data_IF_171391485988
#
_entry.id   IF_171391485988
#
_cell.length_a   1.000
_cell.length_b   1.000
_cell.length_c   1.000
_cell.angle_alpha   90.00
_cell.angle_beta   90.00
_cell.angle_gamma   90.00
#
_symmetry.space_group_name_H-M   'P 1'
#
loop_
_entity.id
_entity.type
_entity.pdbx_description
1 polymer ?
2 polymer ?
3 non-polymer ?
4 non-polymer ?
5 water ?
#
# COMPACT_ATOMS: atom_id res chain seq x y z
N UNK A 1 13.52 9.76 -9.21
CA UNK A 1 13.08 10.84 -8.34
C UNK A 1 12.92 10.43 -6.88
N UNK A 2 12.79 11.44 -6.02
CA UNK A 2 12.38 11.29 -4.63
C UNK A 2 10.93 11.77 -4.50
N UNK A 3 10.07 10.93 -3.92
CA UNK A 3 8.66 11.22 -3.81
C UNK A 3 8.32 11.29 -2.33
N UNK A 4 7.81 12.44 -1.89
CA UNK A 4 7.33 12.56 -0.52
C UNK A 4 5.87 12.09 -0.47
N UNK A 5 5.30 12.05 0.73
CA UNK A 5 4.04 11.34 0.93
C UNK A 5 2.93 12.20 1.52
N UNK A 6 3.06 13.52 1.41
CA UNK A 6 2.02 14.43 1.85
C UNK A 6 0.79 14.29 0.96
N UNK A 7 1.01 13.83 -0.27
CA UNK A 7 -0.08 13.54 -1.20
C UNK A 7 0.09 12.09 -1.62
N UNK A 8 -1.00 11.45 -2.07
CA UNK A 8 -0.89 10.10 -2.64
C UNK A 8 0.20 10.08 -3.73
N UNK A 9 1.10 9.09 -3.71
CA UNK A 9 2.12 8.93 -4.74
C UNK A 9 1.58 8.36 -6.08
N UNK A 10 0.78 9.18 -6.75
CA UNK A 10 0.21 8.86 -8.05
C UNK A 10 1.20 9.21 -9.15
N UNK A 11 1.38 8.31 -10.12
CA UNK A 11 2.28 8.55 -11.24
C UNK A 11 1.63 8.11 -12.55
N UNK A 12 2.16 8.58 -13.67
CA UNK A 12 1.69 8.10 -14.97
C UNK A 12 2.47 6.85 -15.38
N UNK A 13 1.75 5.85 -15.83
CA UNK A 13 2.36 4.65 -16.39
C UNK A 13 1.90 4.48 -17.85
N UNK A 14 2.66 3.72 -18.65
CA UNK A 14 2.26 3.27 -19.99
C UNK A 14 2.14 1.76 -19.95
N UNK A 15 1.05 1.24 -20.47
CA UNK A 15 0.80 -0.20 -20.48
C UNK A 15 -0.12 -0.47 -21.66
N UNK A 16 0.20 -1.52 -22.43
CA UNK A 16 -0.55 -1.88 -23.61
C UNK A 16 -0.70 -0.70 -24.56
N UNK A 17 0.29 0.19 -24.53
CA UNK A 17 0.30 1.42 -25.30
C UNK A 17 -0.60 2.55 -24.87
N UNK A 18 -1.17 2.47 -23.67
CA UNK A 18 -2.07 3.48 -23.13
C UNK A 18 -1.47 4.09 -21.86
N UNK A 19 -1.77 5.36 -21.62
CA UNK A 19 -1.37 6.04 -20.40
C UNK A 19 -2.48 5.86 -19.35
N UNK A 20 -2.07 5.62 -18.11
CA UNK A 20 -2.96 5.49 -16.96
C UNK A 20 -2.26 6.10 -15.76
N UNK A 21 -3.03 6.50 -14.76
CA UNK A 21 -2.49 6.95 -13.48
C UNK A 21 -2.52 5.78 -12.50
N UNK A 22 -1.46 5.63 -11.71
CA UNK A 22 -1.40 4.55 -10.74
C UNK A 22 -0.72 5.00 -9.47
N UNK A 23 -1.03 4.32 -8.38
CA UNK A 23 -0.48 4.63 -7.07
C UNK A 23 0.70 3.70 -6.75
N UNK A 24 1.84 4.29 -6.42
CA UNK A 24 3.01 3.50 -5.98
C UNK A 24 2.76 3.00 -4.56
N UNK A 25 2.57 1.69 -4.44
CA UNK A 25 2.02 1.09 -3.24
C UNK A 25 2.93 0.01 -2.64
N UNK A 26 3.74 0.41 -1.66
CA UNK A 26 4.66 -0.52 -0.98
C UNK A 26 3.96 -1.57 -0.14
N UNK A 27 2.68 -1.35 0.15
CA UNK A 27 1.86 -2.30 0.89
C UNK A 27 1.26 -3.38 0.01
N UNK A 28 1.46 -3.29 -1.29
CA UNK A 28 0.92 -4.31 -2.20
C UNK A 28 2.01 -5.26 -2.69
N UNK A 29 1.79 -6.56 -2.56
CA UNK A 29 2.71 -7.54 -3.15
C UNK A 29 2.66 -7.45 -4.67
N UNK A 30 1.47 -7.20 -5.20
CA UNK A 30 1.16 -7.31 -6.61
C UNK A 30 0.68 -5.98 -7.18
N UNK A 31 0.84 -5.83 -8.49
CA UNK A 31 0.28 -4.72 -9.27
C UNK A 31 -1.14 -5.11 -9.72
N UNK A 32 -2.09 -4.23 -9.42
CA UNK A 32 -3.51 -4.46 -9.73
C UNK A 32 -4.08 -3.21 -10.40
N UNK A 33 -4.63 -3.39 -11.59
CA UNK A 33 -5.23 -2.30 -12.35
C UNK A 33 -6.73 -2.52 -12.52
N UNK A 34 -7.44 -1.42 -12.67
CA UNK A 34 -8.88 -1.44 -12.87
C UNK A 34 -9.15 -2.08 -14.21
N UNK A 35 -10.39 -2.51 -14.40
CA UNK A 35 -10.79 -3.22 -15.60
C UNK A 35 -10.30 -2.54 -16.87
N UNK A 36 -9.65 -3.33 -17.71
CA UNK A 36 -9.12 -2.87 -18.98
C UNK A 36 -8.77 -4.11 -19.78
N UNK A 37 -8.56 -3.95 -21.08
CA UNK A 37 -8.17 -5.07 -21.90
C UNK A 37 -6.64 -5.08 -21.99
N UNK A 38 -6.03 -6.25 -21.83
CA UNK A 38 -4.60 -6.41 -22.07
C UNK A 38 -4.46 -7.54 -23.08
N UNK A 39 -3.44 -7.47 -23.94
CA UNK A 39 -3.21 -8.58 -24.86
C UNK A 39 -2.64 -9.84 -24.20
N UNK A 40 -2.95 -10.98 -24.79
CA UNK A 40 -2.38 -12.25 -24.36
C UNK A 40 -3.30 -13.07 -23.48
N UNK A 41 -2.77 -14.20 -23.03
CA UNK A 41 -3.51 -15.09 -22.16
C UNK A 41 -3.57 -14.51 -20.75
N UNK A 42 -4.60 -14.89 -20.01
CA UNK A 42 -4.67 -14.59 -18.59
C UNK A 42 -5.22 -15.82 -17.88
N UNK A 43 -4.98 -15.89 -16.57
CA UNK A 43 -5.47 -16.98 -15.73
C UNK A 43 -6.29 -16.34 -14.62
N UNK A 44 -7.41 -16.95 -14.23
CA UNK A 44 -8.14 -16.43 -13.08
C UNK A 44 -7.32 -16.60 -11.80
N UNK A 45 -7.34 -15.57 -10.95
CA UNK A 45 -6.66 -15.61 -9.65
C UNK A 45 -7.52 -14.85 -8.65
N UNK A 46 -7.22 -15.05 -7.36
CA UNK A 46 -7.86 -14.30 -6.29
C UNK A 46 -6.79 -13.60 -5.47
N UNK A 47 -7.05 -12.35 -5.07
CA UNK A 47 -6.18 -11.63 -4.16
C UNK A 47 -6.98 -10.99 -3.03
N UNK A 48 -6.29 -10.67 -1.93
CA UNK A 48 -6.91 -10.11 -0.76
C UNK A 48 -6.37 -8.73 -0.44
N UNK A 49 -7.28 -7.91 0.10
CA UNK A 49 -6.95 -6.58 0.58
C UNK A 49 -7.62 -6.37 1.92
N UNK A 50 -7.71 -5.10 2.31
CA UNK A 50 -8.19 -4.76 3.63
C UNK A 50 -9.66 -5.12 3.80
N UNK A 51 -10.43 -5.08 2.71
CA UNK A 51 -11.86 -5.39 2.76
C UNK A 51 -12.24 -6.83 2.46
N UNK A 52 -11.28 -7.65 2.05
CA UNK A 52 -11.55 -9.06 1.72
C UNK A 52 -10.95 -9.44 0.39
N UNK A 53 -11.46 -10.51 -0.22
CA UNK A 53 -10.85 -11.05 -1.44
C UNK A 53 -11.63 -10.72 -2.70
N UNK A 54 -10.92 -10.56 -3.81
CA UNK A 54 -11.53 -10.31 -5.10
C UNK A 54 -10.96 -11.27 -6.16
N UNK A 55 -11.72 -11.41 -7.23
CA UNK A 55 -11.29 -12.17 -8.40
C UNK A 55 -10.61 -11.22 -9.38
N UNK A 56 -9.46 -11.62 -9.90
CA UNK A 56 -8.74 -10.82 -10.89
C UNK A 56 -8.31 -11.70 -12.06
N UNK A 57 -7.91 -11.06 -13.16
CA UNK A 57 -7.27 -11.74 -14.29
C UNK A 57 -5.78 -11.53 -14.15
N UNK A 58 -4.99 -12.61 -14.18
CA UNK A 58 -3.54 -12.48 -14.11
C UNK A 58 -2.89 -12.55 -15.49
N UNK A 59 -2.25 -11.45 -15.88
CA UNK A 59 -1.45 -11.37 -17.08
C UNK A 59 0.03 -11.44 -16.74
N UNK A 60 0.77 -12.37 -17.34
CA UNK A 60 2.19 -12.46 -17.05
C UNK A 60 3.08 -11.72 -18.07
N UNK A 61 4.28 -11.33 -17.63
CA UNK A 61 5.30 -10.80 -18.52
C UNK A 61 4.79 -9.63 -19.34
N UNK A 62 4.10 -8.71 -18.66
CA UNK A 62 3.55 -7.52 -19.31
C UNK A 62 4.53 -6.33 -19.17
N UNK A 63 4.91 -5.70 -20.28
CA UNK A 63 5.73 -4.50 -20.11
C UNK A 63 4.93 -3.32 -19.58
N UNK A 64 5.52 -2.60 -18.64
CA UNK A 64 4.90 -1.44 -18.02
C UNK A 64 5.99 -0.40 -17.83
N UNK A 65 5.75 0.83 -18.29
CA UNK A 65 6.70 1.89 -18.10
C UNK A 65 6.20 2.81 -16.99
N UNK A 66 7.01 3.05 -15.96
CA UNK A 66 6.56 3.76 -14.75
C UNK A 66 7.47 4.98 -14.55
N UNK A 67 6.94 6.18 -14.76
CA UNK A 67 7.76 7.39 -14.71
C UNK A 67 9.01 7.27 -15.58
N UNK A 68 8.88 6.64 -16.74
CA UNK A 68 10.00 6.51 -17.65
C UNK A 68 10.87 5.31 -17.35
N UNK A 69 10.57 4.52 -16.32
CA UNK A 69 11.42 3.38 -15.96
C UNK A 69 10.72 2.11 -16.43
N UNK A 70 11.47 1.20 -17.04
CA UNK A 70 10.91 0.03 -17.67
C UNK A 70 10.77 -1.13 -16.67
N UNK A 71 9.60 -1.76 -16.68
CA UNK A 71 9.40 -3.03 -15.97
C UNK A 71 8.69 -3.97 -16.91
N UNK A 72 8.87 -5.27 -16.67
CA UNK A 72 8.12 -6.29 -17.42
C UNK A 72 7.75 -7.31 -16.37
N UNK A 73 6.45 -7.47 -16.09
CA UNK A 73 6.05 -8.43 -15.09
C UNK A 73 4.56 -8.67 -14.99
N UNK A 74 4.14 -9.30 -13.89
CA UNK A 74 2.76 -9.68 -13.70
C UNK A 74 1.89 -8.47 -13.38
N UNK A 75 0.75 -8.41 -14.07
CA UNK A 75 -0.24 -7.36 -13.86
C UNK A 75 -1.57 -8.08 -13.67
N UNK A 76 -2.21 -7.76 -12.56
CA UNK A 76 -3.56 -8.27 -12.24
C UNK A 76 -4.58 -7.19 -12.63
N UNK A 77 -5.72 -7.63 -13.18
CA UNK A 77 -6.77 -6.72 -13.60
C UNK A 77 -8.06 -7.13 -12.93
N UNK A 78 -8.74 -6.16 -12.32
CA UNK A 78 -10.00 -6.45 -11.65
C UNK A 78 -10.51 -5.26 -10.86
N UNK A 79 -11.52 -5.48 -9.99
CA UNK A 79 -12.26 -4.43 -9.31
C UNK A 79 -11.53 -3.80 -8.11
N UNK A 80 -10.34 -3.28 -8.36
CA UNK A 80 -9.63 -2.47 -7.38
C UNK A 80 -10.16 -1.03 -7.43
N UNK A 81 -10.21 -0.34 -6.28
CA UNK A 81 -10.61 1.08 -6.26
C UNK A 81 -9.66 2.05 -6.97
N UNK A 82 -8.40 1.69 -7.07
CA UNK A 82 -7.38 2.54 -7.69
C UNK A 82 -6.34 1.63 -8.34
N UNK A 83 -5.75 2.09 -9.44
CA UNK A 83 -4.63 1.39 -10.04
C UNK A 83 -3.44 1.40 -9.08
N UNK A 84 -2.87 0.24 -8.79
CA UNK A 84 -1.76 0.22 -7.85
C UNK A 84 -0.57 -0.49 -8.47
N UNK A 85 0.60 0.13 -8.30
CA UNK A 85 1.86 -0.52 -8.61
C UNK A 85 2.39 -1.11 -7.33
N UNK A 86 2.52 -2.44 -7.31
CA UNK A 86 2.99 -3.14 -6.12
C UNK A 86 4.45 -3.51 -6.23
N UNK A 87 4.91 -4.26 -5.24
CA UNK A 87 6.33 -4.51 -5.09
C UNK A 87 6.92 -5.32 -6.23
N UNK A 88 6.10 -6.16 -6.87
CA UNK A 88 6.65 -6.94 -7.99
C UNK A 88 7.28 -6.02 -9.08
N UNK A 89 6.70 -4.85 -9.33
CA UNK A 89 7.24 -3.92 -10.29
C UNK A 89 8.08 -2.83 -9.64
N UNK A 90 7.74 -2.44 -8.42
CA UNK A 90 8.57 -1.45 -7.68
C UNK A 90 10.03 -1.88 -7.58
N UNK A 91 10.25 -3.18 -7.33
CA UNK A 91 11.59 -3.73 -7.25
C UNK A 91 12.32 -3.58 -8.59
N UNK A 92 11.60 -3.80 -9.68
CA UNK A 92 12.24 -3.72 -11.00
C UNK A 92 12.75 -2.34 -11.34
N UNK A 93 12.10 -1.29 -10.83
CA UNK A 93 12.50 0.08 -11.16
C UNK A 93 13.46 0.64 -10.09
N UNK A 94 13.85 -0.20 -9.14
CA UNK A 94 14.86 0.15 -8.13
C UNK A 94 14.32 1.05 -7.03
N UNK A 95 13.03 0.92 -6.76
CA UNK A 95 12.37 1.74 -5.74
C UNK A 95 12.68 1.26 -4.31
N UNK A 96 13.06 2.18 -3.43
CA UNK A 96 13.22 1.90 -2.01
C UNK A 96 12.48 2.95 -1.16
N UNK A 97 12.24 2.60 0.10
CA UNK A 97 11.75 3.52 1.11
C UNK A 97 12.93 3.99 1.94
N UNK A 98 12.96 5.29 2.22
CA UNK A 98 14.06 5.90 2.93
C UNK A 98 13.55 6.89 3.98
N UNK A 99 14.10 6.81 5.19
CA UNK A 99 13.84 7.80 6.23
C UNK A 99 15.01 7.88 7.20
N UNK B 1 16.96 4.81 7.81
CA UNK B 1 17.37 3.62 7.08
C UNK B 1 16.86 3.59 5.65
N UNK B 2 17.34 2.63 4.87
CA UNK B 2 16.82 2.36 3.55
C UNK B 2 16.19 0.97 3.54
N UNK B 3 14.94 0.89 3.11
CA UNK B 3 14.20 -0.37 3.10
C UNK B 3 13.96 -0.78 1.66
N UNK B 4 14.50 -1.93 1.26
CA UNK B 4 14.27 -2.45 -0.08
C UNK B 4 12.90 -3.16 -0.09
N UNK B 5 12.44 -3.52 -1.28
CA UNK B 5 11.06 -3.98 -1.43
C UNK B 5 10.94 -5.41 -1.94
N UNK B 6 12.04 -6.15 -1.85
CA UNK B 6 12.04 -7.56 -2.19
C UNK B 6 11.06 -8.34 -1.32
N UNK B 7 10.94 -7.92 -0.07
CA UNK B 7 10.00 -8.51 0.86
C UNK B 7 9.08 -7.39 1.35
N UNK B 8 7.99 -7.78 2.00
CA UNK B 8 7.08 -6.80 2.62
C UNK B 8 7.90 -5.94 3.57
N UNK B 9 7.77 -4.61 3.45
CA UNK B 9 8.52 -3.70 4.33
C UNK B 9 7.91 -3.65 5.74
N UNK B 10 8.21 -4.67 6.52
CA UNK B 10 7.74 -4.81 7.88
C UNK B 10 8.79 -4.27 8.85
N UNK B 11 8.35 -3.40 9.75
CA UNK B 11 9.23 -2.79 10.73
C UNK B 11 8.59 -2.85 12.10
N UNK B 12 9.38 -2.55 13.13
CA UNK B 12 8.88 -2.57 14.50
C UNK B 12 8.35 -1.19 14.86
N UNK B 13 7.18 -1.17 15.48
CA UNK B 13 6.63 0.09 15.97
C UNK B 13 6.34 -0.06 17.44
N UNK B 14 6.23 1.07 18.12
CA UNK B 14 5.79 1.09 19.51
C UNK B 14 4.53 1.94 19.62
N UNK B 15 3.47 1.37 20.20
CA UNK B 15 2.19 2.08 20.33
C UNK B 15 1.46 1.60 21.56
N UNK B 16 0.99 2.57 22.34
CA UNK B 16 0.22 2.25 23.55
C UNK B 16 0.93 1.29 24.48
N UNK B 17 2.25 1.46 24.61
CA UNK B 17 3.07 0.55 25.40
C UNK B 17 3.19 -0.88 24.87
N UNK B 18 3.06 -1.07 23.55
CA UNK B 18 3.30 -2.38 22.94
C UNK B 18 4.22 -2.26 21.72
N UNK B 19 5.14 -3.20 21.55
CA UNK B 19 5.93 -3.31 20.33
C UNK B 19 5.21 -4.25 19.39
N UNK B 20 5.10 -3.85 18.12
CA UNK B 20 4.34 -4.60 17.12
C UNK B 20 5.09 -4.52 15.79
N UNK B 21 4.79 -5.46 14.89
CA UNK B 21 5.33 -5.46 13.53
C UNK B 21 4.28 -4.75 12.66
N UNK B 22 4.73 -3.87 11.77
CA UNK B 22 3.81 -3.15 10.91
C UNK B 22 4.43 -2.92 9.55
N UNK B 23 3.53 -2.83 8.57
CA UNK B 23 3.88 -2.69 7.18
C UNK B 23 3.89 -1.21 6.78
N UNK B 24 5.01 -0.75 6.23
CA UNK B 24 5.09 0.63 5.73
C UNK B 24 4.36 0.67 4.39
N UNK B 25 3.26 1.40 4.31
CA UNK B 25 2.32 1.30 3.20
C UNK B 25 2.03 2.67 2.59
N UNK B 26 2.77 3.01 1.52
CA UNK B 26 2.56 4.26 0.75
C UNK B 26 1.20 4.35 0.06
N UNK B 27 0.55 3.22 -0.13
CA UNK B 27 -0.79 3.16 -0.68
C UNK B 27 -1.92 3.36 0.33
N UNK B 28 -1.57 3.59 1.59
CA UNK B 28 -2.56 3.80 2.64
C UNK B 28 -2.58 5.25 3.07
N UNK B 29 -3.74 5.89 3.03
CA UNK B 29 -3.87 7.27 3.54
C UNK B 29 -3.73 7.32 5.06
N UNK B 30 -4.22 6.26 5.70
CA UNK B 30 -4.39 6.18 7.14
C UNK B 30 -3.61 5.00 7.68
N UNK B 31 -3.40 5.04 9.00
CA UNK B 31 -2.72 3.97 9.74
C UNK B 31 -3.79 3.09 10.38
N UNK B 32 -3.69 1.77 10.18
CA UNK B 32 -4.74 0.85 10.60
C UNK B 32 -4.08 -0.29 11.35
N UNK B 33 -4.45 -0.45 12.60
CA UNK B 33 -3.85 -1.50 13.43
C UNK B 33 -4.82 -2.62 13.70
N UNK B 34 -4.27 -3.83 13.88
CA UNK B 34 -5.05 -5.00 14.26
C UNK B 34 -5.72 -4.70 15.58
N UNK B 35 -6.81 -5.42 15.84
CA UNK B 35 -7.61 -5.22 17.03
C UNK B 35 -6.72 -5.16 18.27
N UNK B 36 -6.93 -4.10 19.05
CA UNK B 36 -6.20 -3.87 20.28
C UNK B 36 -7.03 -2.92 21.13
N UNK B 37 -6.86 -3.06 22.44
CA UNK B 37 -7.74 -2.41 23.39
C UNK B 37 -7.18 -1.10 23.95
N UNK B 38 -6.96 -0.12 23.06
CA UNK B 38 -6.41 1.18 23.44
C UNK B 38 -7.38 1.95 24.33
N UNK B 39 -6.84 2.65 25.34
CA UNK B 39 -7.74 3.55 26.06
C UNK B 39 -8.01 4.81 25.25
N UNK B 40 -9.08 5.51 25.61
CA UNK B 40 -9.37 6.80 25.01
C UNK B 40 -10.68 6.84 24.26
N UNK B 41 -11.07 8.05 23.90
CA UNK B 41 -12.26 8.30 23.11
C UNK B 41 -11.96 7.93 21.66
N UNK B 42 -12.96 7.41 20.98
CA UNK B 42 -12.78 7.08 19.57
C UNK B 42 -14.09 7.39 18.88
N UNK B 43 -14.07 7.39 17.56
CA UNK B 43 -15.34 7.42 16.82
C UNK B 43 -15.32 6.40 15.68
N UNK B 44 -16.51 5.92 15.29
CA UNK B 44 -16.56 4.94 14.20
C UNK B 44 -16.22 5.55 12.84
N UNK B 45 -15.63 4.71 12.00
CA UNK B 45 -15.24 5.09 10.64
C UNK B 45 -15.31 3.82 9.78
N UNK B 46 -15.50 4.03 8.48
CA UNK B 46 -15.37 3.00 7.46
C UNK B 46 -14.20 3.34 6.55
N UNK B 47 -13.33 2.37 6.32
CA UNK B 47 -12.20 2.51 5.40
C UNK B 47 -12.25 1.41 4.36
N UNK B 48 -11.76 1.72 3.16
CA UNK B 48 -11.94 0.86 2.01
C UNK B 48 -10.61 0.55 1.36
N UNK B 49 -10.62 -0.58 0.66
CA UNK B 49 -9.51 -0.97 -0.18
C UNK B 49 -9.95 -2.13 -1.06
N UNK B 50 -9.00 -2.95 -1.49
CA UNK B 50 -9.38 -4.13 -2.25
C UNK B 50 -10.30 -5.01 -1.39
N UNK B 51 -11.42 -5.42 -1.97
CA UNK B 51 -12.36 -6.27 -1.25
C UNK B 51 -13.57 -5.55 -0.68
N UNK B 52 -13.44 -4.25 -0.46
CA UNK B 52 -14.53 -3.45 0.10
C UNK B 52 -14.10 -2.69 1.33
N UNK B 53 -15.05 -2.51 2.24
CA UNK B 53 -14.85 -1.64 3.39
C UNK B 53 -14.84 -2.46 4.65
N UNK B 54 -14.12 -1.98 5.67
CA UNK B 54 -14.26 -2.54 7.01
C UNK B 54 -14.57 -1.40 7.98
N UNK B 55 -15.18 -1.80 9.09
CA UNK B 55 -15.49 -0.89 10.18
C UNK B 55 -14.32 -0.79 11.14
N UNK B 56 -13.92 0.43 11.49
CA UNK B 56 -12.79 0.68 12.40
C UNK B 56 -13.09 1.74 13.46
N UNK B 57 -12.24 1.79 14.49
CA UNK B 57 -12.37 2.77 15.56
C UNK B 57 -11.28 3.79 15.35
N UNK B 58 -11.66 5.06 15.27
CA UNK B 58 -10.69 6.13 15.05
C UNK B 58 -10.27 6.77 16.37
N UNK B 59 -8.97 6.69 16.67
CA UNK B 59 -8.37 7.29 17.87
C UNK B 59 -7.44 8.42 17.41
N UNK B 60 -7.54 9.59 18.04
CA UNK B 60 -6.72 10.72 17.63
C UNK B 60 -5.55 10.97 18.58
N UNK B 61 -4.48 11.57 18.05
CA UNK B 61 -3.34 12.02 18.87
C UNK B 61 -2.71 10.89 19.68
N UNK B 62 -2.47 9.77 19.00
CA UNK B 62 -1.86 8.62 19.62
C UNK B 62 -0.37 8.60 19.24
N UNK B 63 0.54 8.64 20.23
CA UNK B 63 1.98 8.52 19.90
C UNK B 63 2.34 7.17 19.31
N UNK B 64 3.11 7.17 18.23
CA UNK B 64 3.55 5.91 17.61
C UNK B 64 5.01 6.11 17.22
N UNK B 65 5.89 5.27 17.75
CA UNK B 65 7.29 5.32 17.33
C UNK B 65 7.53 4.25 16.26
N UNK B 66 8.20 4.62 15.17
CA UNK B 66 8.40 3.73 14.04
C UNK B 66 9.91 3.64 13.83
N UNK B 67 10.47 2.47 14.11
CA UNK B 67 11.94 2.29 14.06
C UNK B 67 12.69 3.42 14.73
N UNK B 68 12.26 3.81 15.92
CA UNK B 68 12.94 4.87 16.69
C UNK B 68 12.55 6.30 16.36
N UNK B 69 11.74 6.50 15.32
CA UNK B 69 11.31 7.83 14.91
C UNK B 69 9.92 8.09 15.46
N UNK B 70 9.78 9.15 16.25
CA UNK B 70 8.53 9.43 16.94
C UNK B 70 7.53 10.07 15.99
N UNK B 71 6.27 9.70 16.18
CA UNK B 71 5.18 10.25 15.41
C UNK B 71 4.01 10.35 16.39
N UNK B 72 2.99 11.10 15.99
CA UNK B 72 1.80 11.21 16.80
C UNK B 72 0.66 11.55 15.87
N UNK B 73 -0.40 10.75 15.91
CA UNK B 73 -1.49 11.02 15.01
C UNK B 73 -2.67 10.10 15.18
N UNK B 74 -3.49 10.08 14.14
CA UNK B 74 -4.69 9.27 14.13
C UNK B 74 -4.35 7.83 13.83
N UNK B 75 -4.89 6.92 14.64
CA UNK B 75 -4.75 5.50 14.42
C UNK B 75 -6.14 4.88 14.35
N UNK B 76 -6.34 4.02 13.35
CA UNK B 76 -7.57 3.30 13.17
C UNK B 76 -7.38 1.86 13.65
N UNK B 77 -8.36 1.34 14.40
CA UNK B 77 -8.25 -0.01 14.94
C UNK B 77 -9.44 -0.84 14.45
N UNK B 78 -9.14 -2.00 13.91
CA UNK B 78 -10.17 -2.84 13.36
C UNK B 78 -9.61 -4.12 12.82
N UNK B 79 -10.46 -4.91 12.15
CA UNK B 79 -10.09 -6.23 11.68
C UNK B 79 -9.34 -6.16 10.35
N UNK B 80 -8.22 -5.46 10.38
CA UNK B 80 -7.24 -5.55 9.32
C UNK B 80 -6.45 -6.84 9.53
N UNK B 81 -6.06 -7.51 8.43
CA UNK B 81 -5.19 -8.67 8.57
C UNK B 81 -3.72 -8.38 8.96
N UNK B 82 -3.27 -7.14 8.81
CA UNK B 82 -1.89 -6.76 9.10
C UNK B 82 -1.89 -5.33 9.64
N UNK B 83 -0.95 -4.99 10.51
CA UNK B 83 -0.80 -3.61 10.96
C UNK B 83 -0.18 -2.80 9.83
N UNK B 84 -0.78 -1.64 9.55
CA UNK B 84 -0.43 -0.86 8.38
C UNK B 84 -0.08 0.57 8.81
N UNK B 85 1.12 1.02 8.47
CA UNK B 85 1.51 2.41 8.70
C UNK B 85 1.27 3.19 7.42
N UNK B 86 0.33 4.13 7.49
CA UNK B 86 -0.04 4.90 6.33
C UNK B 86 0.63 6.27 6.24
N UNK B 87 0.29 7.04 5.22
CA UNK B 87 1.00 8.30 4.95
C UNK B 87 0.92 9.31 6.07
N UNK B 88 -0.16 9.27 6.84
CA UNK B 88 -0.33 10.23 7.93
C UNK B 88 0.84 10.19 8.91
N UNK B 89 1.42 9.03 9.15
CA UNK B 89 2.58 8.89 10.02
C UNK B 89 3.89 8.80 9.22
N UNK B 90 3.87 8.23 8.02
CA UNK B 90 5.07 8.20 7.18
C UNK B 90 5.65 9.57 6.91
N UNK B 91 4.78 10.55 6.70
CA UNK B 91 5.23 11.91 6.48
C UNK B 91 5.96 12.44 7.72
N UNK B 92 5.50 12.06 8.92
CA UNK B 92 6.08 12.58 10.17
C UNK B 92 7.48 12.06 10.45
N UNK B 93 7.79 10.88 9.91
CA UNK B 93 9.13 10.31 10.03
C UNK B 93 10.05 10.61 8.85
N UNK B 94 9.59 11.43 7.91
CA UNK B 94 10.42 11.88 6.79
C UNK B 94 10.66 10.82 5.72
N UNK B 95 9.74 9.86 5.65
CA UNK B 95 9.79 8.76 4.69
C UNK B 95 9.51 9.21 3.26
N UNK B 96 10.38 8.79 2.35
CA UNK B 96 10.21 9.05 0.92
C UNK B 96 10.34 7.76 0.13
N UNK B 97 9.81 7.81 -1.09
CA UNK B 97 10.04 6.78 -2.09
C UNK B 97 11.12 7.28 -3.02
N UNK B 98 12.05 6.41 -3.39
CA UNK B 98 13.19 6.84 -4.18
C UNK B 98 13.54 5.84 -5.25
N UNK B 99 13.62 6.29 -6.50
CA UNK B 99 14.13 5.45 -7.57
C UNK B 99 14.78 6.27 -8.69
N UNK C 2 -1.82 -13.64 -2.21
CA UNK C 2 -1.46 -12.25 -2.64
C UNK C 2 -2.20 -11.24 -1.77
N UNK C 3 -1.41 -10.37 -1.11
CA UNK C 3 -1.93 -9.37 -0.18
C UNK C 3 -1.70 -7.98 -0.77
N UNK C 4 -2.78 -7.25 -0.93
CA UNK C 4 -2.72 -5.93 -1.53
C UNK C 4 -3.39 -4.84 -0.66
N UNK C 5 -2.59 -4.32 0.27
CA UNK C 5 -3.00 -3.25 1.19
C UNK C 5 -2.68 -1.87 0.60
N UNK D 3 -9.01 4.29 0.32
CA UNK D 3 -8.10 4.96 1.30
C UNK D 3 -6.93 4.08 1.72
N UNK D 4 -7.15 2.78 1.90
CA UNK D 4 -6.15 1.83 2.39
C UNK D 4 -5.87 0.69 1.39
N UNK D 5 -4.90 0.93 0.51
CA UNK D 5 -4.52 -0.01 -0.56
#
# INVERSE_FOLDING_TARGET
>A
PQITLWKRPLVTIRIGGQLKEALLDTGADDTVLEEMNLPGKWKPKMIGGIGGFIKVRQYDQIPVEICGHKAIGTVLVGPTPVNIIGRNLLTQIGCTLNF
>B
PQITLWKRPLVTIRIGGQLKEALLDTGADDTVLEEMNLPGKWKPKMIGGIGGFIKVRQYDQIPVEICGHKAIGTVLVGPTPVNIIGRNLLTQIGCTLNF
>C
KARVL
>D
KARVL
#
